data_IF_059198282336
#
_entry.id   IF_059198282336
#
_cell.length_a   1.000
_cell.length_b   1.000
_cell.length_c   1.000
_cell.angle_alpha   90.00
_cell.angle_beta   90.00
_cell.angle_gamma   90.00
#
_symmetry.space_group_name_H-M   'P 1'
#
loop_
_entity.id
_entity.type
_entity.pdbx_description
1 polymer ?
#
# COMPACT_ATOMS: atom_id res chain seq x y z
N UNK A 1 -12.81 13.11 -14.47
CA UNK A 1 -11.58 13.01 -13.81
C UNK A 1 -10.70 11.89 -14.72
N UNK A 2 -9.80 12.83 -14.59
CA UNK A 2 -8.55 11.76 -16.17
C UNK A 2 -7.23 10.80 -15.20
N UNK A 3 -7.50 11.51 -14.08
CA UNK A 3 -6.69 10.28 -13.39
C UNK A 3 -7.40 9.59 -11.91
N UNK A 4 -7.42 8.34 -11.37
CA UNK A 4 -7.73 7.50 -10.40
C UNK A 4 -6.48 8.49 -9.43
N UNK A 5 -7.18 8.75 -8.32
CA UNK A 5 -6.63 9.81 -7.48
C UNK A 5 -6.53 9.14 -5.80
N UNK A 6 -5.41 8.71 -5.42
CA UNK A 6 -5.01 8.10 -3.85
C UNK A 6 -4.65 9.13 -2.88
N UNK A 7 -5.01 9.25 -2.12
CA UNK A 7 -4.82 9.76 -1.03
C UNK A 7 -4.12 9.61 0.62
N UNK A 8 -3.88 9.65 1.94
CA UNK A 8 -3.79 8.63 2.75
C UNK A 8 -3.50 9.63 3.68
N UNK A 9 -4.14 9.45 5.47
CA UNK A 9 -3.71 9.96 6.49
C UNK A 9 -2.96 9.39 7.62
N UNK A 10 -2.14 10.03 7.96
CA UNK A 10 -0.97 9.72 9.60
C UNK A 10 -2.19 9.58 10.56
N UNK A 11 -3.31 10.60 10.73
CA UNK A 11 -3.65 10.68 11.85
C UNK A 11 -4.58 9.82 12.37
N UNK A 12 -4.83 9.84 14.02
CA UNK A 12 -5.49 8.57 14.39
C UNK A 12 -6.75 8.92 15.30
N UNK A 13 -7.06 10.60 15.22
CA UNK A 13 -8.04 11.10 15.79
C UNK A 13 -8.97 11.23 14.43
N UNK A 14 -10.61 11.11 15.15
CA UNK A 14 -11.33 11.52 13.75
C UNK A 14 -11.28 13.60 13.36
N UNK A 15 -11.00 14.20 13.89
CA UNK A 15 -10.72 15.57 14.01
C UNK A 15 -9.78 15.93 12.93
N UNK A 16 -8.54 15.29 13.08
CA UNK A 16 -7.28 15.37 12.51
C UNK A 16 -7.08 14.87 11.40
N UNK A 17 -7.85 13.48 10.84
CA UNK A 17 -7.96 13.35 9.98
C UNK A 17 -8.50 13.60 8.93
N UNK A 18 -10.14 14.60 9.40
CA UNK A 18 -10.90 15.10 8.45
C UNK A 18 -10.10 16.50 8.19
N UNK A 19 -9.40 17.15 9.41
CA UNK A 19 -8.96 18.53 8.71
C UNK A 19 -7.26 17.98 7.69
N UNK A 20 -6.94 16.98 7.56
CA UNK A 20 -5.83 16.32 6.77
C UNK A 20 -6.40 16.30 5.50
N UNK A 21 -7.39 15.48 4.81
CA UNK A 21 -8.34 15.04 4.38
C UNK A 21 -8.81 15.97 3.46
N UNK A 22 -9.26 17.46 4.16
CA UNK A 22 -10.05 18.73 3.58
C UNK A 22 -8.25 19.66 2.93
N UNK A 23 -7.40 19.13 3.72
CA UNK A 23 -6.25 20.16 3.64
C UNK A 23 -5.69 19.50 2.12
N UNK A 24 -6.01 18.36 2.41
CA UNK A 24 -5.48 17.98 0.87
C UNK A 24 -6.13 17.31 -0.57
N UNK A 25 -7.33 18.09 -0.34
CA UNK A 25 -8.05 18.56 -1.45
C UNK A 25 -7.99 19.60 -1.97
N UNK A 26 -7.83 20.22 -0.78
CA UNK A 26 -8.16 21.56 -1.23
C UNK A 26 -6.07 22.57 -1.73
N UNK A 27 -5.23 21.55 -1.16
CA UNK A 27 -3.96 21.44 -2.27
C UNK A 27 -3.17 21.19 -3.29
N UNK A 28 -4.55 19.91 -3.39
CA UNK A 28 -4.80 19.23 -4.85
C UNK A 28 -5.51 19.73 -5.99
N UNK A 29 -6.64 20.54 -5.34
CA UNK A 29 -7.59 22.03 -6.06
C UNK A 29 -8.39 20.29 -6.90
N UNK A 30 -8.98 19.42 -6.07
CA UNK A 30 -9.91 18.90 -6.42
C UNK A 30 -11.18 18.55 -5.25
N UNK A 31 -12.29 18.08 -5.98
CA UNK A 31 -13.00 17.61 -5.22
C UNK A 31 -13.57 16.38 -4.23
N UNK A 32 -12.88 15.42 -5.21
CA UNK A 32 -12.93 14.48 -3.81
C UNK A 32 -11.93 13.34 -4.47
N UNK A 33 -11.48 12.68 -3.35
CA UNK A 33 -10.10 11.43 -3.89
C UNK A 33 -11.52 10.12 -4.54
N UNK A 34 -10.63 9.31 -5.50
CA UNK A 34 -11.26 7.66 -5.68
C UNK A 34 -10.85 7.20 -4.64
N UNK A 35 -9.64 6.77 -3.82
CA UNK A 35 -9.40 5.97 -2.63
C UNK A 35 -8.81 6.82 -1.60
N UNK A 36 -9.21 6.73 -0.57
CA UNK A 36 -8.34 7.66 0.89
C UNK A 36 -7.89 6.22 1.90
N UNK A 37 -6.93 6.44 2.00
CA UNK A 37 -6.39 4.97 3.11
C UNK A 37 -5.76 5.65 4.47
N UNK A 38 -6.04 4.67 5.53
CA UNK A 38 -5.51 4.87 6.36
C UNK A 38 -4.04 4.31 6.53
N UNK A 39 -2.90 5.37 6.87
CA UNK A 39 -1.60 5.18 5.96
C UNK A 39 -0.80 4.57 7.77
N UNK A 40 0.70 3.92 7.36
CA UNK A 40 1.28 2.86 7.97
C UNK A 40 0.09 2.47 9.40
N UNK A 41 -0.31 1.51 9.71
CA UNK A 41 -0.67 0.23 10.38
C UNK A 41 0.27 -0.44 10.45
N UNK A 42 0.97 -0.74 11.62
CA UNK A 42 1.95 -1.97 11.47
C UNK A 42 1.72 -2.89 12.63
N UNK A 43 0.97 -2.69 13.68
CA UNK A 43 0.59 -3.62 14.73
C UNK A 43 -0.84 -3.60 15.18
N UNK A 44 -1.52 -4.40 16.00
CA UNK A 44 -2.91 -4.99 16.37
C UNK A 44 -3.17 -3.32 16.91
N UNK A 45 -1.86 -2.65 17.69
CA UNK A 45 -2.64 -1.66 18.75
C UNK A 45 -2.36 -0.31 17.76
N UNK A 46 -2.00 -0.36 16.43
CA UNK A 46 -1.99 0.65 15.80
C UNK A 46 -3.79 0.55 14.86
N UNK A 47 -3.84 -0.21 14.50
CA UNK A 47 -5.20 -1.16 14.02
C UNK A 47 -6.34 -0.53 14.96
N UNK A 48 -6.08 -0.63 16.09
CA UNK A 48 -6.86 -0.53 17.07
C UNK A 48 -7.27 1.12 17.39
N UNK A 49 -5.89 1.85 17.61
CA UNK A 49 -5.62 3.21 17.62
C UNK A 49 -6.52 4.04 16.16
N UNK A 50 -6.27 3.38 14.86
CA UNK A 50 -7.16 4.12 13.94
C UNK A 50 -8.76 3.47 13.55
N UNK A 51 -8.94 2.28 14.19
CA UNK A 51 -10.38 2.17 13.92
C UNK A 51 -11.66 2.00 15.09
N UNK A 52 -11.25 2.33 16.27
CA UNK A 52 -11.87 2.37 17.51
C UNK A 52 -12.82 3.75 17.60
N UNK A 53 -13.97 3.90 17.86
CA UNK A 53 -15.01 5.07 17.94
C UNK A 53 -13.96 6.15 18.00
N UNK A 54 -14.24 7.17 17.24
CA UNK A 54 -13.78 8.76 17.33
C UNK A 54 -12.51 8.58 16.54
N UNK A 55 -12.12 7.42 15.69
CA UNK A 55 -10.90 7.54 15.23
C UNK A 55 -10.78 7.94 13.56
N UNK A 56 -9.59 8.13 12.62
CA UNK A 56 -9.35 8.11 11.80
C UNK A 56 -10.48 7.56 10.51
N UNK A 57 -10.69 6.30 10.88
CA UNK A 57 -11.50 5.80 9.83
C UNK A 57 -13.46 6.33 10.43
N UNK A 58 -13.41 6.80 11.18
CA UNK A 58 -15.15 7.49 11.63
C UNK A 58 -14.79 8.39 10.51
N UNK A 59 -13.74 9.46 10.24
CA UNK A 59 -13.47 10.78 9.32
C UNK A 59 -13.35 10.56 7.94
N UNK A 60 -12.90 9.29 7.59
CA UNK A 60 -13.16 8.60 6.00
C UNK A 60 -14.03 8.30 5.73
N UNK A 61 -15.24 7.39 6.71
CA UNK A 61 -16.44 6.90 7.03
C UNK A 61 -17.28 8.25 6.46
N UNK A 62 -17.71 9.00 7.49
CA UNK A 62 -18.01 10.74 7.02
C UNK A 62 -18.01 11.10 5.78
N UNK A 63 -16.51 11.35 5.35
CA UNK A 63 -16.32 11.57 4.15
C UNK A 63 -16.74 10.83 2.98
N UNK A 64 -16.87 9.71 3.29
CA UNK A 64 -17.31 8.70 1.94
C UNK A 64 -18.53 8.82 1.56
N UNK A 65 -19.73 9.03 3.20
CA UNK A 65 -21.49 9.57 3.06
C UNK A 65 -21.14 11.05 2.26
N UNK A 66 -20.16 11.70 2.89
CA UNK A 66 -19.92 12.96 1.86
C UNK A 66 -19.52 13.29 0.24
N UNK A 67 -19.34 11.99 0.16
CA UNK A 67 -18.83 11.88 -1.67
C UNK A 67 -17.07 12.74 -1.50
N UNK A 68 -16.51 12.57 -0.25
CA UNK A 68 -15.37 13.33 -0.82
C UNK A 68 -14.04 12.42 -0.95
N UNK A 69 -14.74 10.83 -1.10
CA UNK A 69 -13.75 9.92 -0.82
C UNK A 69 -14.79 8.64 -1.60
N UNK A 70 -14.52 8.09 -2.54
CA UNK A 70 -15.53 6.82 -2.91
C UNK A 70 -14.86 5.24 -2.26
N UNK A 71 -13.41 5.20 -2.29
CA UNK A 71 -12.97 3.86 -1.48
C UNK A 71 -12.32 4.26 -0.59
N UNK A 72 -12.49 3.57 0.64
CA UNK A 72 -11.61 3.20 1.59
C UNK A 72 -10.80 2.44 2.17
N UNK A 73 -9.09 2.41 2.56
CA UNK A 73 -8.58 1.52 2.34
C UNK A 73 -7.50 1.86 3.47
N UNK A 74 -6.25 0.98 3.62
CA UNK A 74 -5.35 0.95 4.57
C UNK A 74 -3.95 0.20 4.25
N UNK A 75 -3.10 0.89 4.63
CA UNK A 75 -1.66 0.60 4.36
C UNK A 75 -0.73 0.19 5.21
N UNK A 76 0.26 -0.82 5.17
CA UNK A 76 1.51 -1.21 6.25
C UNK A 76 2.65 -1.44 5.77
N UNK A 77 3.83 -1.26 6.01
CA UNK A 77 5.17 -1.21 5.49
C UNK A 77 6.18 -2.27 6.32
N UNK A 78 5.61 -2.99 7.23
CA UNK A 78 6.38 -3.75 8.20
C UNK A 78 6.19 -5.04 7.91
N UNK A 79 7.36 -6.11 7.74
CA UNK A 79 7.04 -7.15 8.15
C UNK A 79 5.38 -8.08 8.25
N UNK A 80 5.13 -7.44 9.68
CA UNK A 80 3.82 -7.79 9.93
C UNK A 80 2.44 -7.40 9.36
N UNK A 81 2.62 -6.66 8.35
CA UNK A 81 1.66 -5.95 7.62
C UNK A 81 0.20 -7.02 7.25
N UNK A 82 1.00 -8.07 6.86
CA UNK A 82 -0.22 -9.05 6.05
C UNK A 82 -1.41 -9.71 7.16
N UNK A 83 -0.47 -9.68 8.36
CA UNK A 83 -1.05 -10.94 9.64
C UNK A 83 -2.30 -9.32 9.82
N UNK A 84 -1.67 -8.39 10.14
CA UNK A 84 -2.69 -7.16 10.42
C UNK A 84 -3.66 -6.61 9.80
N UNK A 85 -3.46 -6.97 8.34
CA UNK A 85 -4.72 -6.41 7.47
C UNK A 85 -5.31 -7.72 7.34
N UNK A 86 -5.22 -9.27 7.41
CA UNK A 86 -6.17 -10.06 8.29
C UNK A 86 -7.01 -9.96 8.88
N UNK A 87 -6.67 -9.53 10.35
CA UNK A 87 -7.53 -9.10 10.98
C UNK A 87 -8.24 -7.56 10.95
N UNK A 88 -7.29 -7.02 10.17
CA UNK A 88 -8.43 -5.45 9.78
C UNK A 88 -9.54 -5.73 8.72
N UNK A 89 -9.25 -6.62 7.98
CA UNK A 89 -10.84 -7.42 7.16
C UNK A 89 -11.43 -8.26 8.04
N UNK A 90 -11.25 -8.58 8.63
CA UNK A 90 -12.00 -9.35 9.77
C UNK A 90 -13.11 -8.06 10.51
N UNK A 91 -12.36 -6.97 10.84
CA UNK A 91 -13.29 -6.29 11.94
C UNK A 91 -14.33 -4.70 10.97
N UNK A 92 -13.38 -4.47 9.57
CA UNK A 92 -14.13 -3.71 8.73
C UNK A 92 -13.58 -3.89 7.48
N UNK A 93 -15.24 -3.80 6.56
CA UNK A 93 -14.48 -3.91 4.98
C UNK A 93 -14.15 -2.90 4.32
N UNK A 94 -12.82 -2.54 4.32
CA UNK A 94 -11.73 -1.88 3.77
C UNK A 94 -11.83 -2.43 1.50
N UNK A 95 -12.05 -1.47 0.82
CA UNK A 95 -12.46 -1.80 -0.38
C UNK A 95 -10.81 -1.71 -0.59
N UNK A 96 -9.53 -1.58 0.15
CA UNK A 96 -8.25 -2.18 -0.38
C UNK A 96 -7.41 -1.82 0.66
N UNK A 97 -6.03 -2.84 0.34
CA UNK A 97 -4.38 -2.83 0.92
C UNK A 97 -3.79 -2.51 0.28
N UNK A 98 -2.69 -2.11 0.94
CA UNK A 98 -1.58 -1.66 0.29
C UNK A 98 -0.35 -2.16 1.30
N UNK A 99 0.11 -3.23 0.90
CA UNK A 99 1.83 -3.60 1.56
C UNK A 99 2.88 -4.20 0.73
N UNK A 100 4.15 -4.34 1.36
CA UNK A 100 5.20 -5.19 0.21
C UNK A 100 4.72 -6.40 0.16
N UNK A 101 5.45 -6.78 -1.53
CA UNK A 101 5.83 -7.93 -1.91
C UNK A 101 6.94 -7.94 -2.57
N UNK A 102 7.98 -8.19 -2.17
CA UNK A 102 9.21 -8.84 -2.95
C UNK A 102 10.22 -9.84 -2.15
N UNK A 103 10.87 -10.23 -2.92
CA UNK A 103 11.92 -11.57 -2.62
C UNK A 103 12.49 -11.40 -1.34
N UNK A 104 12.96 -10.82 -0.64
CA UNK A 104 13.33 -10.07 0.91
C UNK A 104 12.15 -10.89 1.69
N UNK A 105 10.91 -10.47 1.49
CA UNK A 105 10.17 -10.75 2.54
C UNK A 105 9.98 -11.91 2.27
N UNK A 106 9.30 -12.49 1.12
CA UNK A 106 8.91 -13.83 0.80
C UNK A 106 10.33 -14.64 1.22
N UNK A 107 11.38 -14.56 1.38
CA UNK A 107 11.90 -15.45 1.85
C UNK A 107 11.61 -15.80 3.71
N UNK A 108 11.01 -15.02 4.05
CA UNK A 108 10.52 -15.37 5.52
C UNK A 108 9.42 -16.20 5.29
N UNK A 109 9.05 -17.55 5.77
CA UNK A 109 8.08 -18.52 5.74
C UNK A 109 6.91 -17.79 6.22
N UNK A 110 6.98 -17.20 7.43
CA UNK A 110 5.89 -16.64 7.95
C UNK A 110 5.27 -15.48 7.16
N UNK A 111 6.18 -14.45 7.12
CA UNK A 111 5.45 -13.37 5.95
C UNK A 111 5.01 -13.89 4.84
N UNK A 112 5.60 -14.70 4.07
CA UNK A 112 5.05 -15.64 3.01
C UNK A 112 3.56 -15.96 3.11
N UNK A 113 3.08 -17.38 4.31
CA UNK A 113 2.12 -17.73 4.43
C UNK A 113 0.98 -16.93 4.66
N UNK A 114 1.52 -15.68 5.85
CA UNK A 114 0.19 -14.43 5.77
C UNK A 114 0.21 -13.76 4.85
N UNK A 115 1.42 -13.04 3.89
CA UNK A 115 1.09 -12.44 2.65
C UNK A 115 -0.45 -13.42 1.73
N UNK A 116 0.22 -15.05 1.73
CA UNK A 116 -0.94 -15.67 0.60
C UNK A 116 -2.04 -15.94 1.39
N UNK A 117 -2.51 -15.77 2.20
CA UNK A 117 -3.56 -15.72 3.19
C UNK A 117 -4.64 -14.49 2.90
N UNK A 118 -3.67 -13.23 3.08
CA UNK A 118 -4.44 -11.89 3.06
C UNK A 118 -4.86 -12.11 1.21
N UNK A 119 -4.12 -12.08 0.40
CA UNK A 119 -3.90 -12.38 -1.07
C UNK A 119 -5.22 -13.37 -1.54
N UNK A 120 -5.44 -14.71 -0.50
CA UNK A 120 -6.36 -15.32 -0.96
C UNK A 120 -8.18 -14.48 -0.32
N UNK A 121 -8.20 -14.14 0.87
CA UNK A 121 -9.25 -13.07 1.52
C UNK A 121 -9.68 -11.75 0.45
N UNK A 122 -8.55 -10.99 0.12
CA UNK A 122 -8.59 -10.17 -0.63
C UNK A 122 -9.40 -10.51 -2.11
N UNK A 123 -9.06 -11.78 -2.67
CA UNK A 123 -9.54 -11.86 -3.80
C UNK A 123 -10.76 -12.42 -3.68
N UNK A 124 -11.28 -13.12 -2.40
CA UNK A 124 -12.99 -13.87 -2.37
C UNK A 124 -13.64 -12.62 -1.72
N UNK A 125 -13.34 -10.86 -1.65
CA UNK A 125 -13.74 -10.13 -0.62
C UNK A 125 -13.93 -9.08 -1.70
N UNK A 126 -13.16 -9.10 -3.13
CA UNK A 126 -13.26 -7.99 -3.66
C UNK A 126 -12.99 -6.95 -3.03
N UNK A 127 -11.05 -7.32 -2.65
CA UNK A 127 -10.20 -5.77 -2.13
C UNK A 127 -9.55 -5.93 -2.64
N UNK A 128 -9.45 -4.61 -3.27
CA UNK A 128 -8.18 -4.07 -4.46
C UNK A 128 -6.82 -3.96 -3.54
N UNK A 129 -5.78 -5.04 -4.11
CA UNK A 129 -4.52 -5.17 -3.63
C UNK A 129 -3.55 -4.23 -4.16
N UNK A 130 -2.94 -3.46 -3.05
CA UNK A 130 -1.83 -2.20 -4.24
C UNK A 130 -0.64 -2.93 -3.50
N UNK A 131 0.85 -3.01 -4.24
CA UNK A 131 1.93 -3.69 -3.69
C UNK A 131 3.40 -3.12 -3.70
N UNK A 132 3.75 -2.37 -2.71
CA UNK A 132 4.81 -1.46 -2.59
C UNK A 132 6.08 -2.34 -2.41
N UNK A 133 7.09 -1.81 -2.76
CA UNK A 133 8.77 -2.08 -2.79
C UNK A 133 8.75 -3.55 -3.31
N UNK A 134 8.55 -3.54 -5.05
CA UNK A 134 8.40 -4.54 -5.56
C UNK A 134 9.89 -5.19 -5.61
N UNK A 135 11.08 -3.92 -6.08
CA UNK A 135 12.34 -4.19 -6.25
C UNK A 135 13.27 -4.00 -4.98
N UNK A 136 13.23 -4.13 -4.09
CA UNK A 136 13.61 -4.60 -2.82
C UNK A 136 14.71 -5.64 -2.98
N UNK A 137 15.92 -4.96 -2.35
CA UNK A 137 17.38 -5.65 -2.80
C UNK A 137 18.12 -6.19 -1.35
N UNK A 138 17.55 -5.31 -0.48
CA UNK A 138 17.97 -4.54 1.09
C UNK A 138 17.47 -4.13 1.69
N UNK A 139 17.19 -3.94 2.89
CA UNK A 139 17.04 -2.39 3.72
C UNK A 139 18.84 -2.39 3.56
N UNK A 140 18.64 -0.79 3.62
CA UNK A 140 20.28 -0.24 3.94
C UNK A 140 20.73 -0.44 4.59
N UNK A 141 20.15 -1.08 6.14
CA UNK A 141 20.82 -1.26 7.15
C UNK A 141 22.28 -0.05 7.46
N UNK A 142 22.07 1.04 7.22
CA UNK A 142 23.22 1.91 7.84
C UNK A 142 24.22 2.41 6.96
N UNK A 143 23.86 1.91 5.84
CA UNK A 143 24.44 2.32 4.35
C UNK A 143 24.42 3.66 3.53
N UNK A 144 25.16 3.99 3.21
CA UNK A 144 24.75 5.28 2.38
C UNK A 144 23.48 5.42 1.01
N UNK A 145 22.84 5.60 1.30
CA UNK A 145 21.74 5.46 0.27
C UNK A 145 22.28 6.18 -0.89
N UNK A 146 22.45 5.53 -2.09
CA UNK A 146 22.60 5.87 -3.44
C UNK A 146 21.19 6.51 -4.39
N UNK A 147 19.85 6.09 -3.75
CA UNK A 147 18.82 6.21 -3.99
C UNK A 147 18.00 6.70 -3.32
N UNK A 148 16.83 7.48 -4.11
CA UNK A 148 15.75 8.08 -3.06
C UNK A 148 14.71 6.99 -2.36
N UNK A 149 14.84 5.65 -2.07
CA UNK A 149 13.97 5.03 -2.16
C UNK A 149 14.52 4.61 -0.59
N UNK A 150 13.38 4.12 -0.14
CA UNK A 150 13.59 3.58 1.71
C UNK A 150 14.27 2.46 2.04
N UNK A 151 14.31 1.81 1.01
CA UNK A 151 15.50 0.50 0.73
C UNK A 151 16.22 0.44 -0.27
N UNK A 152 17.20 -0.36 -0.07
CA UNK A 152 18.00 -0.79 -1.45
C UNK A 152 17.61 -1.27 -2.93
N UNK A 153 17.17 -0.43 -4.06
CA UNK A 153 16.63 -1.53 -5.21
C UNK A 153 17.58 -1.98 -5.92
N UNK A 154 17.11 -3.32 -6.93
CA UNK A 154 17.78 -3.22 -7.56
C UNK A 154 17.41 -2.32 -8.32
N UNK A 155 18.86 -2.17 -9.50
CA UNK A 155 18.92 -1.60 -10.73
C UNK A 155 19.80 -2.15 -12.00
N UNK A 156 19.65 -3.37 -12.01
CA UNK A 156 19.90 -4.18 -13.00
C UNK A 156 18.58 -4.55 -13.60
N UNK A 157 18.93 -4.46 -14.93
CA UNK A 157 17.59 -4.61 -15.40
C UNK A 157 16.95 -5.70 -15.38
N UNK A 158 17.47 -7.14 -15.32
CA UNK A 158 17.53 -8.62 -15.71
C UNK A 158 16.66 -8.56 -13.95
N UNK A 159 17.46 -8.69 -13.26
CA UNK A 159 16.68 -8.27 -11.42
C UNK A 159 15.53 -7.49 -11.49
N UNK A 160 15.51 -6.12 -12.27
CA UNK A 160 13.91 -6.20 -11.91
C UNK A 160 13.06 -6.55 -12.86
N UNK A 161 13.20 -6.90 -13.70
CA UNK A 161 12.54 -8.04 -14.74
C UNK A 161 11.90 -9.31 -14.09
N UNK A 162 12.45 -10.00 -12.83
CA UNK A 162 12.52 -11.12 -12.12
C UNK A 162 11.68 -10.50 -11.03
N UNK A 163 12.15 -9.09 -10.59
CA UNK A 163 10.98 -9.08 -9.42
C UNK A 163 9.78 -8.28 -9.49
N UNK A 164 9.61 -7.99 -10.56
CA UNK A 164 8.24 -7.50 -11.23
C UNK A 164 7.95 -8.68 -11.66
N UNK A 165 8.10 -9.32 -12.59
CA UNK A 165 7.36 -10.94 -13.17
C UNK A 165 6.68 -11.38 -11.66
N UNK A 166 7.67 -11.75 -10.73
CA UNK A 166 7.33 -12.62 -8.96
C UNK A 166 6.06 -11.62 -8.45
N UNK A 167 6.12 -10.02 -8.51
CA UNK A 167 5.17 -9.68 -8.12
C UNK A 167 4.07 -9.62 -8.70
N UNK A 168 3.71 -9.26 -10.13
CA UNK A 168 2.64 -9.46 -10.95
C UNK A 168 1.86 -10.79 -11.44
N UNK A 169 3.11 -12.05 -11.01
CA UNK A 169 2.35 -13.12 -11.05
C UNK A 169 1.52 -13.85 -10.08
N UNK A 170 1.47 -12.81 -8.85
CA UNK A 170 0.90 -12.82 -7.40
C UNK A 170 -0.72 -12.26 -7.97
N UNK A 171 -1.99 -12.81 -7.44
CA UNK A 171 -2.76 -12.46 -7.74
C UNK A 171 -3.47 -10.86 -6.95
N UNK A 172 -2.50 -10.37 -7.54
CA UNK A 172 -2.76 -8.63 -7.08
C UNK A 172 -3.39 -7.58 -8.09
N UNK A 173 -4.17 -6.34 -8.01
CA UNK A 173 -4.89 -5.52 -8.60
C UNK A 173 -3.29 -4.53 -8.95
N UNK A 174 -2.42 -4.18 -8.36
CA UNK A 174 -1.92 -3.58 -8.91
C UNK A 174 -0.41 -3.31 -8.15
N UNK A 175 0.69 -2.98 -8.66
CA UNK A 175 2.30 -2.44 -8.71
C UNK A 175 2.49 -1.01 -8.57
N UNK A 176 2.21 -0.26 -7.23
CA UNK A 176 3.44 0.88 -7.10
C UNK A 176 4.62 1.00 -7.76
N UNK A 177 4.82 1.91 -8.20
CA UNK A 177 6.34 2.10 -8.74
C UNK A 177 6.94 2.75 -8.15
N UNK A 178 8.33 2.33 -8.23
CA UNK A 178 9.90 3.13 -7.34
C UNK A 178 9.53 4.39 -7.69
N UNK A 179 9.81 5.21 -6.25
CA UNK A 179 9.70 6.52 -5.91
C UNK A 179 11.08 7.43 -6.51
N UNK A 180 11.74 6.90 -7.23
CA UNK A 180 13.28 7.41 -7.60
C UNK A 180 13.39 7.55 -9.13
N UNK A 181 13.66 8.56 -9.59
CA UNK A 181 13.43 8.77 -11.28
C UNK A 181 14.13 8.29 -12.21
N UNK A 182 15.64 7.59 -11.34
CA UNK A 182 16.59 7.08 -12.24
C UNK A 182 15.99 5.19 -12.19
N UNK A 183 15.30 4.82 -11.32
CA UNK A 183 14.80 3.77 -11.63
C UNK A 183 13.73 3.47 -12.25
N UNK A 184 12.66 3.99 -11.86
CA UNK A 184 11.26 4.53 -12.55
C UNK A 184 11.38 4.23 -14.05
N UNK A 185 12.08 4.53 -15.10
CA UNK A 185 12.09 3.90 -16.04
C UNK A 185 12.39 2.27 -16.19
N UNK A 186 13.07 1.71 -15.78
CA UNK A 186 13.74 0.24 -15.52
C UNK A 186 12.16 -0.43 -15.11
N UNK A 187 11.44 -0.31 -14.13
CA UNK A 187 10.08 -0.74 -13.73
C UNK A 187 9.32 -0.69 -14.67
N UNK A 188 9.04 0.44 -14.99
CA UNK A 188 8.11 0.63 -16.36
C UNK A 188 7.88 -0.57 -17.40
N UNK A 189 9.81 -0.13 -18.23
CA UNK A 189 9.65 -1.18 -19.02
C UNK A 189 9.66 -2.56 -18.68
N UNK A 190 10.15 -2.94 -17.36
CA UNK A 190 9.52 -4.75 -16.82
C UNK A 190 8.62 -5.18 -16.66
N UNK A 191 7.47 -3.96 -16.47
CA UNK A 191 5.99 -4.18 -16.45
C UNK A 191 5.47 -4.49 -17.94
N UNK A 192 5.80 -3.76 -18.78
CA UNK A 192 5.78 -3.84 -20.10
C UNK A 192 5.80 -5.10 -20.56
N UNK A 193 7.02 -5.75 -20.07
CA UNK A 193 7.26 -7.15 -20.45
C UNK A 193 7.07 -8.12 -19.91
N UNK A 194 6.01 -8.07 -18.78
CA UNK A 194 5.51 -8.91 -17.94
C UNK A 194 5.84 -9.93 -18.74
N UNK A 195 6.51 -11.30 -17.92
CA UNK A 195 5.51 -12.85 -18.16
C UNK A 195 5.59 -13.45 -16.91
N UNK A 196 4.98 -14.52 -16.77
CA UNK A 196 4.39 -14.85 -15.97
C UNK A 196 4.95 -15.96 -15.23
N UNK A 197 5.71 -16.20 -13.94
CA UNK A 197 6.35 -17.32 -13.75
C UNK A 197 5.66 -17.94 -12.78
#
# INVERSE_FOLDING_TARGET
>A
KRFFVGCKTMERTKEGAAAELRRSLERLRIDSFDLYQIHAVTSIEELDAATRPGSALDAILDAKADGLTRYVGITGHGANSPAVFIEALRRFDFDSVLFPINFVQYANPTYRQNATELLRLCSERDVGTMIIKSITRSPWGGRPHTHTTWYEPFTDPGHIQQAVNFVLSQNVTGLCTVGDAKVLPLVIAACERFAPM
#
